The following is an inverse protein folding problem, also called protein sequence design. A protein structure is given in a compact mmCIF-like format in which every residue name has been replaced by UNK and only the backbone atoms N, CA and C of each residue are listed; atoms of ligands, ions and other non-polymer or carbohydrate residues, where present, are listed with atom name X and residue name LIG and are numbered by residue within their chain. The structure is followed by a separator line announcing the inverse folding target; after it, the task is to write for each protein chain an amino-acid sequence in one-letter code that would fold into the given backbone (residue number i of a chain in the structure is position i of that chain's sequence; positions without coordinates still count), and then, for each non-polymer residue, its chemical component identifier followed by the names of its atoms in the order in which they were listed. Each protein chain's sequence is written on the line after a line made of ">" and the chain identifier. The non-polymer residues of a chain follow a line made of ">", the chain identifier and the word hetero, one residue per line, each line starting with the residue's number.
data_IF_702956379063
#
_entry.id   IF_702956379063
#
_cell.length_a   1.000
_cell.length_b   1.000
_cell.length_c   1.000
_cell.angle_alpha   90.00
_cell.angle_beta   90.00
_cell.angle_gamma   90.00
#
_symmetry.space_group_name_H-M   'P 1'
#
loop_
_entity.id
_entity.type
_entity.pdbx_description
1 polymer ?
#
# COMPACT_ATOMS: atom_id res chain seq x y z
N UNK A 1 21.75 20.18 9.12
CA UNK A 1 21.52 20.00 10.10
C UNK A 1 22.49 19.76 11.61
N UNK A 2 22.81 18.59 10.99
CA UNK A 2 24.48 18.21 11.69
C UNK A 2 25.69 19.17 11.00
N UNK A 3 25.70 19.67 9.82
CA UNK A 3 26.46 20.51 9.96
C UNK A 3 26.95 21.68 10.60
N UNK A 4 25.31 22.39 10.93
CA UNK A 4 25.36 23.25 11.54
C UNK A 4 25.53 23.49 12.75
N UNK A 5 25.31 21.90 14.01
CA UNK A 5 25.79 21.90 15.12
C UNK A 5 27.23 21.79 14.79
N UNK A 6 27.83 21.04 14.15
CA UNK A 6 29.31 21.68 13.61
C UNK A 6 29.79 22.66 14.01
N UNK A 7 29.75 23.43 13.22
CA UNK A 7 29.79 24.85 13.38
C UNK A 7 30.19 25.97 14.55
N UNK A 8 28.96 25.47 15.16
CA UNK A 8 28.17 25.75 16.04
C UNK A 8 29.19 25.36 17.39
N UNK A 9 29.63 24.13 17.39
CA UNK A 9 30.34 23.77 18.07
C UNK A 9 31.74 24.22 18.30
N UNK A 10 32.17 24.16 16.64
CA UNK A 10 33.76 24.93 16.04
C UNK A 10 33.62 26.16 16.85
N UNK A 11 32.69 26.99 16.84
CA UNK A 11 32.73 28.57 17.25
C UNK A 11 33.15 28.80 18.61
N UNK A 12 32.28 27.21 19.55
CA UNK A 12 32.28 27.52 20.90
C UNK A 12 33.81 26.98 21.26
N UNK A 13 34.13 26.57 20.77
CA UNK A 13 35.60 25.54 20.73
C UNK A 13 36.77 26.88 20.64
N UNK A 14 36.68 27.15 19.36
CA UNK A 14 37.39 28.76 19.20
C UNK A 14 37.47 29.46 20.53
N UNK A 15 36.04 30.20 20.41
CA UNK A 15 35.98 31.53 21.63
C UNK A 15 35.88 30.37 22.83
N UNK A 16 36.28 29.69 23.78
CA UNK A 16 36.59 29.17 24.56
C UNK A 16 38.21 28.70 24.72
N UNK A 17 38.72 28.53 23.77
CA UNK A 17 40.57 28.73 23.88
C UNK A 17 40.87 30.53 23.67
N UNK A 18 39.79 31.01 22.88
CA UNK A 18 40.19 32.47 22.79
C UNK A 18 39.96 33.39 24.72
N UNK A 19 38.86 32.83 24.89
CA UNK A 19 38.55 33.66 26.59
C UNK A 19 39.94 32.76 27.23
N UNK A 20 40.13 31.60 27.41
CA UNK A 20 41.18 31.26 28.19
C UNK A 20 42.99 31.61 28.08
N UNK A 21 42.90 32.36 26.94
CA UNK A 21 44.37 32.51 26.72
C UNK A 21 44.47 34.50 26.54
N UNK A 22 43.55 34.80 26.53
CA UNK A 22 42.86 36.40 26.23
C UNK A 22 42.03 37.06 26.87
N UNK A 23 41.45 36.11 27.95
CA UNK A 23 40.11 36.49 28.39
C UNK A 23 39.06 37.22 27.35
N UNK A 24 38.84 36.78 26.29
CA UNK A 24 37.85 37.12 25.19
C UNK A 24 38.45 38.32 24.55
N UNK A 25 39.67 38.69 24.57
CA UNK A 25 40.11 39.94 23.64
C UNK A 25 40.44 39.65 22.16
N UNK A 26 39.80 40.39 21.49
CA UNK A 26 39.75 39.67 19.97
C UNK A 26 40.66 41.03 19.36
N UNK A 27 42.13 40.36 19.78
CA UNK A 27 43.65 41.26 18.73
C UNK A 27 43.30 40.95 17.25
N UNK A 28 44.25 41.49 16.47
CA UNK A 28 44.55 41.08 14.96
C UNK A 28 45.39 39.96 14.64
N UNK A 29 46.23 39.79 15.83
CA UNK A 29 46.76 38.46 15.45
C UNK A 29 46.08 36.32 15.59
N UNK A 30 45.11 37.05 16.49
CA UNK A 30 44.07 35.91 16.73
C UNK A 30 43.33 35.49 14.99
N UNK A 31 43.04 36.81 14.55
CA UNK A 31 41.88 36.65 12.89
C UNK A 31 43.31 35.88 12.01
N UNK A 32 44.74 36.38 12.38
CA UNK A 32 46.16 35.99 11.18
C UNK A 32 45.97 34.11 11.87
N UNK A 33 46.34 33.92 13.17
CA UNK A 33 45.98 32.54 13.60
C UNK A 33 44.95 31.64 13.03
N UNK A 34 43.76 32.29 13.05
CA UNK A 34 42.85 31.34 12.48
C UNK A 34 43.14 31.42 10.99
N UNK A 35 43.18 32.35 10.68
CA UNK A 35 43.52 32.24 8.91
C UNK A 35 44.14 30.88 9.08
N UNK A 36 45.72 31.02 9.32
CA UNK A 36 46.47 30.56 9.24
C UNK A 36 46.14 28.84 9.72
N UNK A 37 45.59 28.60 10.72
CA UNK A 37 45.05 27.34 11.13
C UNK A 37 43.91 27.08 10.01
N UNK A 38 42.97 27.76 9.91
CA UNK A 38 42.29 27.06 8.88
C UNK A 38 43.10 27.04 7.52
N UNK A 39 44.09 27.63 7.08
CA UNK A 39 44.70 27.15 5.54
C UNK A 39 45.68 25.44 6.14
N UNK A 40 45.89 25.39 7.34
CA UNK A 40 46.52 24.47 7.99
C UNK A 40 45.62 22.82 7.60
N UNK A 41 44.47 23.45 8.19
CA UNK A 41 43.17 22.30 8.26
C UNK A 41 43.17 21.92 7.16
N UNK A 42 42.33 22.65 6.21
CA UNK A 42 42.28 22.62 5.02
C UNK A 42 43.01 21.73 3.91
N UNK A 43 44.55 21.83 4.37
CA UNK A 43 45.58 21.52 3.53
C UNK A 43 45.81 20.05 4.09
N UNK A 44 45.59 19.35 5.28
CA UNK A 44 45.84 18.51 5.93
C UNK A 44 44.90 17.41 6.28
N UNK A 45 43.81 18.42 6.53
CA UNK A 45 42.72 17.67 7.44
C UNK A 45 41.27 17.31 6.53
N UNK A 46 41.52 18.67 5.98
CA UNK A 46 39.69 18.93 4.90
C UNK A 46 39.18 17.32 4.57
N UNK A 47 40.64 16.39 4.19
CA UNK A 47 39.49 14.76 3.29
C UNK A 47 39.42 14.22 4.78
N UNK A 48 39.84 13.87 6.01
CA UNK A 48 40.19 12.93 6.57
C UNK A 48 38.95 13.63 7.70
N UNK A 49 38.56 14.65 7.65
CA UNK A 49 37.32 15.38 8.41
C UNK A 49 35.72 15.02 7.67
N UNK A 50 35.78 15.62 6.20
CA UNK A 50 34.56 15.22 5.51
C UNK A 50 34.44 13.82 5.33
N UNK A 51 35.47 12.71 5.51
CA UNK A 51 35.25 11.06 5.93
C UNK A 51 34.41 10.84 6.98
N UNK A 52 35.30 11.40 8.05
CA UNK A 52 34.46 10.83 9.61
C UNK A 52 33.18 11.64 9.94
N UNK A 53 32.77 12.59 9.09
CA UNK A 53 31.47 13.23 9.11
C UNK A 53 30.49 12.05 8.17
N UNK A 54 30.71 12.23 6.97
CA UNK A 54 30.14 11.55 5.98
C UNK A 54 29.72 10.00 6.71
N UNK A 55 30.91 9.32 7.15
CA UNK A 55 30.42 7.89 7.65
C UNK A 55 29.83 7.80 8.86
N UNK A 56 29.75 9.06 9.53
CA UNK A 56 28.59 9.24 10.97
C UNK A 56 27.17 9.17 10.42
N UNK A 57 27.07 10.24 9.33
CA UNK A 57 25.95 10.21 8.82
C UNK A 57 25.56 8.72 8.33
N UNK A 58 26.49 8.01 7.46
CA UNK A 58 25.87 7.50 6.87
C UNK A 58 25.24 6.12 8.18
N UNK A 59 26.18 5.83 8.94
CA UNK A 59 25.86 5.43 10.41
C UNK A 59 24.27 5.85 10.97
N UNK A 60 24.41 7.11 10.97
CA UNK A 60 22.80 7.19 11.69
C UNK A 60 21.81 6.86 11.05
N UNK A 61 22.33 7.58 9.91
CA UNK A 61 20.87 7.17 8.41
C UNK A 61 20.81 5.77 8.54
N UNK A 62 21.80 4.67 8.67
CA UNK A 62 21.72 3.29 8.03
C UNK A 62 21.15 2.57 9.54
N UNK A 63 21.37 3.05 11.38
CA UNK A 63 20.48 2.74 11.73
C UNK A 63 18.92 3.49 12.10
N UNK A 64 18.34 4.30 11.28
CA UNK A 64 17.61 5.21 11.16
C UNK A 64 16.50 3.98 10.07
N UNK A 65 17.10 3.94 9.07
CA UNK A 65 16.96 2.68 8.19
C UNK A 65 16.25 1.36 9.11
N UNK A 66 17.44 0.90 9.39
CA UNK A 66 17.12 -0.19 10.00
C UNK A 66 15.69 -0.34 10.89
N UNK A 67 16.12 0.32 11.55
CA UNK A 67 14.66 0.43 13.10
C UNK A 67 13.76 0.44 12.14
N UNK A 68 13.28 1.89 11.40
CA UNK A 68 12.40 2.10 11.01
C UNK A 68 11.66 0.65 9.91
N UNK A 69 12.61 -0.08 9.22
CA UNK A 69 12.45 -1.14 8.00
C UNK A 69 11.61 -2.54 9.16
N UNK A 70 12.33 -2.48 10.59
CA UNK A 70 12.04 -3.36 11.76
C UNK A 70 10.56 -3.02 11.88
N UNK A 71 10.44 -1.97 11.88
CA UNK A 71 9.13 -1.56 12.77
C UNK A 71 8.04 -1.92 11.69
N UNK A 72 8.08 -1.50 10.73
CA UNK A 72 7.45 -2.04 9.39
C UNK A 72 7.18 -3.59 8.93
N UNK A 73 8.66 -4.32 8.96
CA UNK A 73 8.57 -5.81 9.02
C UNK A 73 7.31 -6.76 10.19
N UNK A 74 7.81 -5.61 11.65
CA UNK A 74 7.46 -6.78 12.35
C UNK A 74 5.71 -5.92 12.88
N UNK A 75 5.25 -4.63 12.53
CA UNK A 75 4.12 -4.25 12.62
C UNK A 75 3.34 -4.28 11.44
N UNK A 76 3.71 -3.68 10.31
CA UNK A 76 2.64 -3.19 9.14
C UNK A 76 2.91 -4.57 8.59
N UNK A 77 3.79 -5.24 8.27
CA UNK A 77 3.56 -6.91 8.13
C UNK A 77 2.64 -7.75 8.12
N UNK A 78 2.57 -7.93 9.67
CA UNK A 78 1.86 -9.01 10.53
C UNK A 78 0.45 -8.54 10.64
N UNK A 79 -0.19 -7.06 10.19
CA UNK A 79 -1.26 -6.79 10.18
C UNK A 79 -1.82 -6.37 8.74
N UNK A 80 -0.98 -6.59 7.68
CA UNK A 80 -1.56 -6.64 6.61
C UNK A 80 -1.47 -8.21 6.10
N UNK A 81 -1.15 -9.16 6.83
CA UNK A 81 -1.02 -10.49 7.07
C UNK A 81 -2.52 -11.25 7.47
N UNK A 82 -2.82 -10.42 8.84
CA UNK A 82 -4.13 -10.80 9.06
C UNK A 82 -5.64 -10.35 8.11
N UNK A 83 -5.39 -8.96 7.79
CA UNK A 83 -6.08 -8.91 7.15
C UNK A 83 -6.84 -9.19 6.17
N UNK A 84 -5.27 -9.47 5.44
CA UNK A 84 -5.36 -10.82 4.18
C UNK A 84 -6.34 -11.95 4.31
N UNK A 85 -5.90 -12.78 5.58
CA UNK A 85 -6.61 -13.99 5.60
C UNK A 85 -7.95 -13.54 5.99
N UNK A 86 -7.71 -12.74 6.90
CA UNK A 86 -9.73 -12.24 6.70
C UNK A 86 -10.30 -11.88 5.61
N UNK A 87 -9.94 -11.52 4.64
CA UNK A 87 -10.82 -11.04 3.63
C UNK A 87 -10.49 -12.74 2.55
N UNK A 88 -9.42 -13.23 2.64
CA UNK A 88 -9.61 -14.66 2.34
C UNK A 88 -10.48 -15.63 2.86
N UNK A 89 -10.82 -15.71 4.15
CA UNK A 89 -11.50 -16.43 5.02
C UNK A 89 -12.96 -15.89 4.82
N UNK A 90 -13.71 -14.67 4.38
CA UNK A 90 -14.76 -14.17 4.42
C UNK A 90 -14.72 -14.26 2.52
N UNK A 91 -14.22 -14.33 1.82
CA UNK A 91 -14.46 -14.67 0.40
C UNK A 91 -14.99 -16.14 0.19
N UNK A 92 -13.69 -17.30 1.04
CA UNK A 92 -14.40 -18.78 1.45
C UNK A 92 -15.87 -18.95 1.50
N UNK A 93 -16.31 -18.09 2.25
CA UNK A 93 -17.52 -18.39 3.16
C UNK A 93 -18.42 -17.58 1.63
N UNK A 94 -18.27 -16.24 1.18
CA UNK A 94 -19.03 -16.11 0.56
C UNK A 94 -18.99 -17.13 -0.94
N UNK A 95 -18.16 -17.17 -1.86
CA UNK A 95 -18.02 -18.58 -2.73
C UNK A 95 -18.63 -19.98 -2.27
N UNK A 96 -18.55 -20.71 -0.89
CA UNK A 96 -19.87 -21.94 -0.46
C UNK A 96 -20.96 -21.51 -0.73
N UNK A 97 -21.31 -19.52 -0.24
CA UNK A 97 -22.82 -19.77 -0.35
C UNK A 97 -23.11 -19.72 -1.77
N UNK A 98 -22.54 -18.76 -3.05
CA UNK A 98 -22.88 -19.02 -3.89
C UNK A 98 -22.93 -20.11 -4.66
N UNK A 99 -22.23 -21.54 -4.16
CA UNK A 99 -21.79 -22.23 -4.94
C UNK A 99 -23.11 -23.39 -4.52
N UNK A 100 -23.30 -23.12 -2.95
CA UNK A 100 -24.88 -23.59 -2.46
C UNK A 100 -26.08 -23.81 -3.62
N UNK A 101 -26.10 -21.98 -3.69
CA UNK A 101 -26.86 -21.08 -4.59
C UNK A 101 -27.06 -21.96 -5.81
N UNK A 102 -25.70 -21.68 -6.69
CA UNK A 102 -26.07 -22.65 -7.75
C UNK A 102 -26.07 -23.83 -7.93
N UNK A 103 -25.74 -24.47 -7.13
CA UNK A 103 -26.27 -26.41 -6.86
C UNK A 103 -28.13 -26.80 -7.28
N UNK A 104 -28.51 -25.74 -5.79
CA UNK A 104 -29.67 -25.69 -5.80
C UNK A 104 -30.81 -25.31 -7.21
N UNK A 105 -30.00 -24.16 -7.74
CA UNK A 105 -30.75 -23.79 -9.10
C UNK A 105 -30.51 -24.49 -10.41
N UNK A 106 -29.52 -25.07 -9.99
CA UNK A 106 -29.24 -26.29 -11.26
C UNK A 106 -30.22 -27.49 -11.02
N UNK A 107 -29.83 -28.10 -9.81
CA UNK A 107 -31.21 -28.52 -9.31
C UNK A 107 -32.53 -28.53 -9.74
N UNK A 108 -32.66 -27.23 -9.38
CA UNK A 108 -34.72 -26.93 -9.92
C UNK A 108 -34.65 -26.96 -11.30
N UNK A 109 -33.71 -26.60 -12.23
CA UNK A 109 -33.49 -25.92 -13.36
C UNK A 109 -33.76 -27.42 -14.14
N UNK A 110 -32.82 -28.56 -13.74
CA UNK A 110 -33.32 -29.95 -14.27
C UNK A 110 -34.36 -30.36 -13.86
N UNK A 111 -35.10 -30.22 -12.87
CA UNK A 111 -36.59 -31.14 -12.67
C UNK A 111 -37.19 -30.02 -13.67
N UNK A 112 -37.24 -28.88 -13.40
CA UNK A 112 -37.77 -28.01 -14.87
C UNK A 112 -37.93 -28.35 -16.31
N UNK A 113 -36.84 -28.75 -16.61
CA UNK A 113 -36.40 -28.87 -18.13
C UNK A 113 -36.76 -30.73 -18.14
N UNK A 114 -36.75 -31.57 -17.27
CA UNK A 114 -37.48 -32.82 -17.21
C UNK A 114 -38.87 -33.02 -17.55
N UNK A 115 -39.45 -31.90 -16.33
CA UNK A 115 -40.77 -32.17 -16.61
C UNK A 115 -41.62 -31.49 -18.13
N UNK A 116 -40.78 -30.50 -18.28
CA UNK A 116 -41.00 -29.64 -20.07
C UNK A 116 -40.75 -31.07 -20.95
N UNK A 117 -39.72 -32.05 -20.90
CA UNK A 117 -39.79 -33.21 -21.80
C UNK A 117 -41.02 -34.14 -21.90
N UNK A 118 -41.36 -34.34 -19.97
CA UNK A 118 -42.42 -35.33 -20.33
C UNK A 118 -44.09 -34.79 -20.79
N UNK A 119 -43.62 -33.33 -20.24
CA UNK A 119 -45.29 -32.81 -21.07
C UNK A 119 -45.29 -32.70 -22.30
N UNK A 120 -44.08 -32.34 -23.20
CA UNK A 120 -43.71 -32.42 -24.58
C UNK A 120 -44.09 -33.63 -25.53
N UNK A 121 -43.53 -34.98 -24.45
CA UNK A 121 -43.63 -36.34 -24.76
C UNK A 121 -45.25 -36.73 -24.75
N UNK A 122 -46.20 -36.23 -23.71
CA UNK A 122 -47.50 -36.66 -23.44
C UNK A 122 -48.07 -35.99 -24.15
N UNK A 123 -47.98 -34.64 -24.74
CA UNK A 123 -48.55 -33.75 -25.54
C UNK A 123 -48.78 -34.55 -26.87
N UNK A 124 -50.01 -34.90 -27.49
CA UNK A 124 -49.71 -35.43 -28.88
C UNK A 124 -49.60 -34.32 -29.84
N UNK A 125 -49.21 -34.43 -30.98
CA UNK A 125 -49.40 -33.39 -32.10
C UNK A 125 -50.86 -32.61 -32.27
N UNK A 126 -52.02 -33.61 -31.83
CA UNK A 126 -53.38 -33.50 -31.82
C UNK A 126 -53.54 -31.80 -30.83
N UNK A 127 -53.18 -31.83 -29.92
CA UNK A 127 -53.25 -31.18 -29.01
C UNK A 127 -52.77 -29.77 -29.33
N UNK A 128 -51.93 -29.66 -29.91
CA UNK A 128 -51.21 -28.64 -30.39
C UNK A 128 -51.73 -27.60 -31.44
N UNK A 129 -52.44 -28.90 -31.97
CA UNK A 129 -53.34 -28.20 -33.44
C UNK A 129 -54.22 -27.39 -32.75
N UNK A 130 -55.19 -27.85 -31.50
CA UNK A 130 -56.22 -27.34 -30.85
C UNK A 130 -55.98 -26.25 -30.36
N UNK A 131 -54.79 -26.36 -29.91
CA UNK A 131 -54.29 -24.77 -29.01
C UNK A 131 -54.41 -23.86 -30.28
N UNK A 132 -53.93 -24.25 -31.28
CA UNK A 132 -53.76 -23.21 -32.37
C UNK A 132 -54.90 -22.40 -32.64
N UNK A 133 -55.49 -23.34 -33.03
CA UNK A 133 -57.24 -23.01 -33.27
C UNK A 133 -57.68 -22.04 -32.45
N UNK A 134 -57.39 -22.54 -30.96
CA UNK A 134 -58.23 -21.72 -30.13
C UNK A 134 -57.99 -20.12 -29.61
N UNK A 135 -56.05 -20.15 -30.04
CA UNK A 135 -55.39 -18.77 -29.86
C UNK A 135 -55.96 -18.00 -31.45
N UNK A 136 -56.15 -18.77 -32.41
CA UNK A 136 -56.72 -17.84 -33.71
C UNK A 136 -58.12 -17.13 -33.64
N UNK A 137 -58.44 -17.97 -32.44
CA UNK A 137 -60.07 -17.71 -32.44
C UNK A 137 -60.16 -16.69 -31.35
N UNK A 138 -59.33 -16.58 -29.95
CA UNK A 138 -58.80 -15.56 -29.57
C UNK A 138 -58.41 -13.91 -29.67
N UNK A 139 -57.50 -14.00 -30.87
CA UNK A 139 -56.69 -13.17 -31.72
C UNK A 139 -58.06 -12.58 -32.58
N UNK A 140 -58.74 -13.44 -33.29
CA UNK A 140 -59.87 -12.52 -33.95
C UNK A 140 -60.99 -11.88 -32.99
N UNK A 141 -61.20 -12.23 -31.88
CA UNK A 141 -61.76 -11.63 -31.17
C UNK A 141 -61.70 -10.44 -30.34
N UNK A 142 -59.90 -10.32 -29.50
CA UNK A 142 -59.40 -9.25 -29.68
C UNK A 142 -59.77 -8.27 -30.65
N UNK A 143 -59.17 -8.53 -32.15
CA UNK A 143 -59.03 -7.86 -33.33
C UNK A 143 -60.17 -6.79 -33.77
N UNK A 144 -61.75 -7.41 -33.44
CA UNK A 144 -62.88 -7.31 -33.18
C UNK A 144 -63.45 -6.26 -32.21
N UNK A 145 -62.50 -6.16 -31.04
CA UNK A 145 -63.06 -5.17 -30.36
C UNK A 145 -62.42 -4.03 -29.90
N UNK A 146 -61.22 -4.07 -31.09
CA UNK A 146 -60.65 -2.30 -31.28
C UNK A 146 -61.64 -1.99 -32.29
#
# INVERSE_FOLDING_TARGET
>A
MIEIMFWLVQAAFIYFILYKVNEGVLRIYVFLSLFCGYAMFKALFEQAYQRINNMMFYWVHALYTFVSRIIFYCVVKPIQLVLSVLLLLLTAIYRTIVYLVNVIRTIFTLLAKWMWAIIKVLIPKKILHFFYFILKKYSKIIRKKN
#
